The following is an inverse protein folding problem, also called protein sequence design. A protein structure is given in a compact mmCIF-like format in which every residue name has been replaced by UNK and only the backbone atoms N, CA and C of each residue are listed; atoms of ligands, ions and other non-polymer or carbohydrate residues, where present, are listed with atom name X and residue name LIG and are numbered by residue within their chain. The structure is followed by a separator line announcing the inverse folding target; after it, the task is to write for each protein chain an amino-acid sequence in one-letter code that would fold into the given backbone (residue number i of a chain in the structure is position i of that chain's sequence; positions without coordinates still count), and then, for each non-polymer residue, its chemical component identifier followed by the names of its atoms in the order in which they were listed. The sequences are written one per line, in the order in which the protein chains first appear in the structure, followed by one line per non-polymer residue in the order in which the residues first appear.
data_IF_200847442822
#
_entry.id   IF_200847442822
#
_cell.length_a   1.000
_cell.length_b   1.000
_cell.length_c   1.000
_cell.angle_alpha   90.00
_cell.angle_beta   90.00
_cell.angle_gamma   90.00
#
_symmetry.space_group_name_H-M   'P 1'
#
loop_
_entity.id
_entity.type
_entity.pdbx_description
1 polymer ?
#
# COMPACT_ATOMS: atom_id res chain seq x y z
N UNK A 1 -23.07 13.13 -21.87
CA UNK A 1 -22.02 12.04 -21.83
C UNK A 1 -21.60 10.68 -21.97
N UNK A 2 -21.19 10.07 -22.74
CA UNK A 2 -20.88 8.18 -22.68
C UNK A 2 -19.83 7.92 -23.03
N UNK A 3 -19.45 6.83 -22.03
CA UNK A 3 -17.84 6.39 -22.09
C UNK A 3 -18.11 5.36 -23.80
N UNK A 4 -17.08 5.61 -24.30
CA UNK A 4 -16.61 5.23 -25.38
C UNK A 4 -15.88 3.75 -25.87
N UNK A 5 -14.90 3.62 -25.25
CA UNK A 5 -13.69 3.04 -25.32
C UNK A 5 -13.11 3.15 -24.06
N UNK A 6 -12.52 1.56 -23.33
CA UNK A 6 -11.86 1.89 -22.22
C UNK A 6 -10.19 1.05 -22.91
N UNK A 7 -9.17 1.57 -22.90
CA UNK A 7 -7.35 1.18 -23.28
C UNK A 7 -7.12 0.84 -22.26
N UNK A 8 -6.75 -0.56 -22.35
CA UNK A 8 -6.01 -0.98 -21.27
C UNK A 8 -4.39 -1.40 -21.55
N UNK A 9 -3.50 -0.80 -21.01
CA UNK A 9 -1.86 -0.84 -21.48
C UNK A 9 -1.35 -1.59 -20.09
N UNK A 10 0.00 -2.16 -20.67
CA UNK A 10 1.37 -1.97 -19.53
C UNK A 10 2.04 -1.19 -19.67
N UNK A 11 2.72 0.10 -19.00
CA UNK A 11 3.34 0.67 -18.80
C UNK A 11 4.99 0.02 -18.87
N UNK A 12 5.84 0.33 -19.82
CA UNK A 12 7.13 -0.36 -19.78
C UNK A 12 7.66 0.45 -18.87
N UNK A 13 8.75 -0.53 -18.12
CA UNK A 13 9.59 -0.37 -16.87
C UNK A 13 10.63 -0.97 -16.80
N UNK A 14 12.06 -0.62 -16.35
CA UNK A 14 13.39 -1.17 -16.38
C UNK A 14 13.57 -2.30 -15.94
N UNK A 15 12.63 -2.76 -14.98
CA UNK A 15 12.62 -4.43 -14.37
C UNK A 15 10.89 -4.98 -15.09
N UNK A 16 10.64 -4.92 -15.93
CA UNK A 16 9.49 -5.63 -16.69
C UNK A 16 9.13 -7.00 -15.97
N UNK A 17 10.01 -7.83 -15.65
CA UNK A 17 9.73 -9.13 -14.88
C UNK A 17 8.90 -8.92 -13.51
N UNK A 18 9.25 -7.87 -12.56
CA UNK A 18 9.09 -7.69 -11.10
C UNK A 18 7.90 -6.26 -10.88
N UNK A 19 7.76 -5.72 -11.85
CA UNK A 19 7.35 -4.37 -11.73
C UNK A 19 6.52 -4.06 -13.52
N UNK A 20 4.87 -4.26 -13.48
CA UNK A 20 4.43 -4.20 -14.70
C UNK A 20 3.10 -3.25 -14.13
N UNK A 21 3.41 -2.12 -14.58
CA UNK A 21 2.22 -1.47 -14.21
C UNK A 21 1.12 -1.39 -15.16
N UNK A 22 -0.06 -1.45 -14.90
CA UNK A 22 -1.16 -1.66 -15.80
C UNK A 22 -2.12 -0.29 -15.73
N UNK A 23 -1.73 0.49 -16.90
CA UNK A 23 -2.68 1.61 -16.95
C UNK A 23 -3.97 1.68 -17.52
N UNK A 24 -5.02 2.16 -17.70
CA UNK A 24 -6.34 2.62 -17.97
C UNK A 24 -6.96 3.66 -18.65
N UNK A 25 -7.09 4.18 -20.05
CA UNK A 25 -7.70 5.33 -20.75
C UNK A 25 -9.24 5.12 -20.64
N UNK A 26 -10.00 5.97 -20.41
CA UNK A 26 -12.06 5.90 -20.62
C UNK A 26 -11.63 7.33 -21.38
N UNK A 27 -12.32 6.63 -22.24
CA UNK A 27 -12.83 7.81 -23.49
C UNK A 27 -14.21 7.94 -23.73
N UNK A 28 -14.27 9.47 -24.01
CA UNK A 28 -15.98 9.42 -23.95
C UNK A 28 -16.36 10.26 -25.00
N UNK A 29 -17.53 10.29 -25.24
CA UNK A 29 -17.94 10.80 -26.92
C UNK A 29 -18.10 12.53 -26.84
N UNK A 30 -17.76 12.96 -26.16
CA UNK A 30 -16.94 14.53 -25.92
C UNK A 30 -15.79 14.71 -26.17
N UNK A 31 -15.06 13.66 -26.05
CA UNK A 31 -13.39 13.86 -26.35
C UNK A 31 -12.79 14.10 -25.07
N UNK A 32 -13.03 14.38 -24.00
CA UNK A 32 -12.58 14.25 -22.46
C UNK A 32 -12.26 12.62 -22.12
N UNK A 33 -10.77 12.65 -21.63
CA UNK A 33 -10.46 11.16 -21.41
C UNK A 33 -9.50 11.56 -20.14
N UNK A 34 -9.68 10.36 -19.13
CA UNK A 34 -9.13 9.89 -18.19
C UNK A 34 -8.21 8.56 -17.71
N UNK A 35 -7.62 8.75 -17.13
CA UNK A 35 -6.54 7.91 -17.15
C UNK A 35 -6.19 7.63 -15.55
N UNK A 36 -6.08 6.17 -15.37
CA UNK A 36 -5.75 5.88 -14.20
C UNK A 36 -4.81 4.18 -14.29
N UNK A 37 -4.92 3.57 -13.20
CA UNK A 37 -3.64 2.55 -12.48
C UNK A 37 -4.35 1.33 -11.74
N UNK A 38 -4.02 0.51 -12.40
CA UNK A 38 -4.44 -0.58 -11.25
C UNK A 38 -3.47 -0.91 -10.44
N UNK A 39 -3.15 -1.24 -8.91
CA UNK A 39 -2.69 -1.04 -7.57
C UNK A 39 -1.68 -2.65 -7.94
N UNK A 40 -1.31 -3.35 -8.55
CA UNK A 40 -1.14 -4.88 -8.88
C UNK A 40 0.29 -4.84 -9.78
N UNK A 41 1.07 -3.71 -9.60
CA UNK A 41 2.24 -3.61 -10.56
C UNK A 41 2.98 -4.47 -9.65
N UNK A 42 3.49 -4.43 -8.53
CA UNK A 42 4.52 -4.90 -8.32
C UNK A 42 4.39 -6.84 -7.92
N UNK A 43 5.60 -7.56 -8.64
CA UNK A 43 5.61 -9.19 -7.99
C UNK A 43 5.07 -9.42 -9.43
N UNK A 44 3.54 -10.67 -8.60
CA UNK A 44 3.04 -11.50 -9.49
C UNK A 44 1.31 -11.42 -9.51
N UNK A 45 0.66 -11.29 -10.41
CA UNK A 45 -0.21 -10.69 -10.75
C UNK A 45 -1.04 -9.60 -11.65
N UNK A 46 -0.28 -8.73 -12.20
CA UNK A 46 -0.15 -7.80 -13.34
C UNK A 46 -1.07 -8.18 -14.31
N UNK A 47 -1.58 -9.50 -15.11
CA UNK A 47 -1.79 -10.26 -15.76
C UNK A 47 -3.08 -9.92 -15.45
N UNK A 48 -3.42 -10.72 -14.23
CA UNK A 48 -4.25 -11.02 -13.66
C UNK A 48 -5.34 -9.24 -13.67
N UNK A 49 -4.89 -8.63 -12.93
CA UNK A 49 -4.99 -6.81 -12.86
C UNK A 49 -5.63 -6.77 -14.40
N UNK A 50 -4.81 -6.90 -15.35
CA UNK A 50 -4.81 -6.35 -17.07
C UNK A 50 -6.16 -6.94 -17.60
N UNK A 51 -5.96 -8.48 -17.27
CA UNK A 51 -7.14 -9.03 -17.84
C UNK A 51 -8.72 -8.42 -17.07
N UNK A 52 -8.85 -8.16 -15.54
CA UNK A 52 -9.97 -7.81 -14.88
C UNK A 52 -10.05 -6.26 -15.23
N UNK A 53 -9.55 -5.30 -16.00
CA UNK A 53 -9.84 -4.05 -16.18
C UNK A 53 -10.40 -4.29 -17.65
N UNK A 54 -9.94 -5.18 -18.59
CA UNK A 54 -10.35 -5.31 -19.56
C UNK A 54 -11.90 -6.26 -19.83
N UNK A 55 -12.22 -6.96 -18.87
CA UNK A 55 -13.46 -7.39 -18.40
C UNK A 55 -15.01 -6.39 -17.87
N UNK A 56 -13.94 -5.63 -16.82
CA UNK A 56 -14.71 -4.78 -16.49
C UNK A 56 -15.14 -3.39 -17.62
N UNK A 57 -14.64 -3.04 -18.35
CA UNK A 57 -14.39 -2.34 -19.65
C UNK A 57 -15.54 -2.76 -20.31
N UNK A 58 -15.81 -3.78 -20.57
CA UNK A 58 -17.08 -4.18 -20.98
C UNK A 58 -18.40 -3.57 -20.88
N UNK A 59 -18.67 -3.93 -19.16
CA UNK A 59 -19.39 -3.72 -18.46
C UNK A 59 -20.11 -2.21 -18.68
N UNK A 60 -19.11 -1.20 -18.59
CA UNK A 60 -19.45 0.11 -18.61
C UNK A 60 -19.76 1.03 -20.00
N UNK A 61 -19.38 0.26 -20.81
CA UNK A 61 -19.36 1.15 -22.33
C UNK A 61 -21.14 1.92 -22.74
N UNK A 62 -21.20 3.17 -22.92
CA UNK A 62 -22.36 3.43 -22.90
C UNK A 62 -22.42 4.60 -21.98
N UNK A 63 -22.09 4.40 -20.61
CA UNK A 63 -22.24 4.71 -19.37
C UNK A 63 -22.09 6.06 -19.34
N UNK A 64 -22.44 7.15 -18.31
CA UNK A 64 -22.54 8.54 -17.74
C UNK A 64 -21.00 8.20 -17.42
N UNK A 65 -20.10 8.81 -17.47
CA UNK A 65 -18.54 8.57 -16.88
C UNK A 65 -18.80 9.58 -15.39
N UNK A 66 -19.47 10.52 -15.47
CA UNK A 66 -20.29 11.33 -14.16
C UNK A 66 -21.08 10.81 -12.97
N UNK A 67 -21.60 9.54 -13.19
CA UNK A 67 -22.34 8.81 -12.42
C UNK A 67 -20.97 8.03 -11.99
N UNK A 68 -19.63 8.45 -11.35
CA UNK A 68 -18.66 7.39 -10.64
C UNK A 68 -19.20 6.03 -9.67
N UNK A 69 -20.48 6.50 -8.52
CA UNK A 69 -21.12 5.33 -7.55
C UNK A 69 -21.81 4.55 -8.23
N UNK A 70 -22.37 4.93 -9.52
CA UNK A 70 -23.25 4.01 -10.00
C UNK A 70 -22.43 2.69 -10.87
N UNK A 71 -21.40 3.81 -11.46
CA UNK A 71 -20.31 2.42 -12.64
C UNK A 71 -19.61 1.88 -11.26
N UNK A 72 -18.95 2.29 -10.27
CA UNK A 72 -18.40 1.14 -9.18
C UNK A 72 -19.27 0.46 -8.32
N UNK A 73 -20.51 0.15 -8.48
CA UNK A 73 -21.25 -0.63 -8.01
C UNK A 73 -21.80 -1.59 -8.64
N UNK A 74 -22.25 -0.84 -10.21
CA UNK A 74 -21.92 -1.78 -11.61
C UNK A 74 -21.23 -2.83 -11.82
N UNK A 75 -19.94 -2.54 -11.71
CA UNK A 75 -18.54 -3.39 -11.87
C UNK A 75 -18.50 -4.18 -10.55
N UNK A 76 -18.44 -3.53 -9.44
CA UNK A 76 -18.71 -4.63 -7.83
C UNK A 76 -19.78 -5.73 -7.97
N UNK A 77 -20.84 -5.21 -8.78
CA UNK A 77 -22.40 -6.64 -8.70
C UNK A 77 -22.32 -7.02 -10.01
N UNK A 78 -21.41 -6.98 -10.61
CA UNK A 78 -22.09 -7.48 -11.75
C UNK A 78 -20.89 -8.42 -12.34
N UNK A 79 -19.64 -8.24 -11.61
CA UNK A 79 -18.45 -9.30 -11.35
C UNK A 79 -18.95 -10.67 -11.53
N UNK A 80 -20.39 -11.07 -10.49
CA UNK A 80 -20.35 -12.34 -9.89
C UNK A 80 -19.56 -12.77 -9.34
N UNK A 81 -17.77 -13.11 -9.14
CA UNK A 81 -16.95 -12.88 -8.08
C UNK A 81 -16.48 -11.98 -7.76
N UNK A 82 -16.56 -11.02 -8.31
CA UNK A 82 -15.81 -9.63 -7.41
C UNK A 82 -16.82 -8.81 -5.81
N UNK A 83 -17.70 -9.60 -5.37
CA UNK A 83 -18.28 -9.35 -4.04
C UNK A 83 -17.65 -9.96 -3.45
N UNK A 84 -16.96 -9.24 -2.44
CA UNK A 84 -15.96 -10.12 -1.19
C UNK A 84 -15.01 -10.02 -2.09
N UNK A 85 -14.55 -9.85 -3.25
CA UNK A 85 -12.87 -10.07 -3.67
C UNK A 85 -11.65 -9.74 -3.37
N UNK A 86 -11.05 -10.08 -3.70
CA UNK A 86 -9.55 -10.00 -3.65
C UNK A 86 -8.83 -8.73 -4.57
N UNK A 87 -7.76 -8.77 -4.11
CA UNK A 87 -6.75 -7.64 -4.75
C UNK A 87 -6.74 -7.33 -6.59
N UNK A 88 -7.00 -8.65 -7.24
CA UNK A 88 -7.83 -7.69 -8.57
C UNK A 88 -8.66 -7.88 -9.38
N UNK A 89 -9.92 -8.08 -8.32
CA UNK A 89 -11.14 -7.34 -8.76
C UNK A 89 -11.31 -5.90 -8.32
N UNK A 90 -10.93 -5.89 -7.01
CA UNK A 90 -10.42 -4.15 -6.72
C UNK A 90 -9.74 -3.59 -6.83
N UNK A 91 -8.52 -4.22 -7.83
CA UNK A 91 -7.47 -3.63 -8.34
C UNK A 91 -7.59 -2.81 -9.67
N UNK A 92 -8.65 -4.02 -10.56
CA UNK A 92 -9.49 -3.39 -11.92
C UNK A 92 -10.51 -2.55 -11.85
N UNK A 93 -11.15 -2.66 -10.28
CA UNK A 93 -11.95 -1.23 -9.81
C UNK A 93 -11.29 0.01 -10.23
N UNK A 94 -10.42 0.20 -9.10
CA UNK A 94 -9.71 1.19 -8.66
C UNK A 94 -9.31 1.49 -10.26
N UNK A 95 -8.57 1.00 -11.10
CA UNK A 95 -7.95 1.72 -12.31
C UNK A 95 -9.13 2.47 -13.31
N UNK A 96 -10.73 2.12 -13.25
CA UNK A 96 -11.56 2.28 -13.93
C UNK A 96 -11.94 3.84 -13.11
N UNK A 97 -12.10 3.43 -11.78
CA UNK A 97 -12.61 4.50 -11.00
C UNK A 97 -11.98 5.69 -10.97
N UNK A 98 -10.18 6.00 -10.56
CA UNK A 98 -9.22 7.00 -10.69
C UNK A 98 -9.62 7.48 -12.05
N UNK A 99 -9.40 7.19 -12.97
CA UNK A 99 -10.00 7.57 -14.84
C UNK A 99 -11.04 8.12 -15.12
N UNK A 100 -11.78 7.64 -13.84
CA UNK A 100 -13.55 8.71 -13.79
C UNK A 100 -13.62 9.71 -13.20
N UNK A 101 -13.05 9.66 -11.78
CA UNK A 101 -12.30 11.11 -11.25
C UNK A 101 -11.24 12.04 -12.30
N UNK A 102 -10.60 11.29 -13.08
CA UNK A 102 -9.88 12.20 -13.75
C UNK A 102 -10.79 13.13 -14.65
N UNK A 103 -11.84 11.95 -15.26
CA UNK A 103 -12.80 12.57 -16.23
C UNK A 103 -13.84 13.58 -15.31
N UNK A 104 -14.21 13.31 -14.08
CA UNK A 104 -14.74 14.36 -13.77
C UNK A 104 -14.05 16.10 -13.09
N UNK A 105 -13.21 15.77 -12.45
CA UNK A 105 -12.63 16.41 -12.47
C UNK A 105 -12.53 17.49 -13.78
N UNK A 106 -11.58 17.01 -14.79
CA UNK A 106 -11.57 18.23 -16.66
C UNK A 106 -12.94 18.00 -16.48
N UNK A 107 -14.10 17.44 -16.47
CA UNK A 107 -15.49 18.07 -17.11
C UNK A 107 -15.97 19.52 -16.08
N UNK A 108 -15.57 19.42 -15.13
CA UNK A 108 -16.29 20.47 -13.87
C UNK A 108 -14.53 21.78 -13.64
N UNK A 109 -13.84 21.26 -14.68
CA UNK A 109 -12.56 22.12 -14.69
C UNK A 109 -12.10 22.13 -13.23
N UNK A 110 -12.35 21.49 -12.20
CA UNK A 110 -11.58 21.70 -10.83
C UNK A 110 -10.79 20.26 -10.79
N UNK A 111 -10.08 20.35 -9.69
CA UNK A 111 -9.03 19.61 -9.10
C UNK A 111 -10.02 18.36 -8.19
N UNK A 112 -9.95 16.74 -8.16
CA UNK A 112 -10.35 16.17 -7.26
C UNK A 112 -10.58 16.43 -5.83
N UNK A 113 -9.94 17.19 -5.67
CA UNK A 113 -10.37 17.41 -4.33
C UNK A 113 -11.19 18.40 -3.75
N UNK A 114 -11.69 19.20 -4.80
CA UNK A 114 -12.63 20.36 -4.55
C UNK A 114 -13.73 19.40 -5.00
N UNK A 115 -14.31 18.24 -5.36
CA UNK A 115 -14.86 16.91 -5.85
C UNK A 115 -15.52 16.26 -4.29
N UNK A 116 -14.73 16.13 -3.58
CA UNK A 116 -14.40 15.65 -2.34
C UNK A 116 -14.10 16.61 -1.09
N UNK A 117 -14.73 17.28 -0.89
CA UNK A 117 -15.34 18.46 0.20
C UNK A 117 -14.23 19.41 0.41
N UNK A 118 -13.38 19.92 -0.49
CA UNK A 118 -12.31 20.70 -0.70
C UNK A 118 -11.03 20.26 -0.05
N UNK A 119 -10.40 21.82 0.59
CA UNK A 119 -9.06 21.19 0.74
C UNK A 119 -8.82 21.67 2.37
N UNK A 120 -8.46 20.60 3.32
CA UNK A 120 -8.42 20.74 4.64
C UNK A 120 -6.70 20.99 5.01
N UNK A 121 -5.87 20.60 3.94
CA UNK A 121 -4.59 20.72 4.36
C UNK A 121 -3.54 21.40 3.02
N UNK A 122 -3.06 22.26 3.35
CA UNK A 122 -2.24 22.68 1.90
C UNK A 122 -0.84 21.49 2.01
N UNK A 123 -0.35 21.11 2.89
CA UNK A 123 0.82 20.07 2.75
C UNK A 123 0.50 19.13 3.51
N UNK A 124 0.62 18.07 3.41
CA UNK A 124 0.90 16.87 4.33
C UNK A 124 2.31 16.42 4.51
N UNK A 125 2.40 15.52 5.69
CA UNK A 125 3.37 14.88 5.99
C UNK A 125 3.87 13.75 5.35
N UNK A 126 4.93 13.31 4.94
CA UNK A 126 5.35 12.06 4.28
C UNK A 126 6.63 11.69 5.12
N UNK A 127 6.90 9.87 4.61
CA UNK A 127 7.76 9.58 5.28
C UNK A 127 8.84 9.14 4.06
N UNK A 128 10.10 8.85 4.42
CA UNK A 128 10.80 8.06 3.43
C UNK A 128 10.92 6.35 3.61
N UNK A 129 10.10 5.90 2.64
CA UNK A 129 9.88 4.39 2.56
C UNK A 129 10.83 3.56 2.08
N UNK A 130 10.95 2.29 2.62
CA UNK A 130 11.74 1.37 2.13
C UNK A 130 13.40 1.27 1.87
N UNK A 131 13.45 2.41 3.13
CA UNK A 131 15.07 2.17 3.02
C UNK A 131 15.85 1.10 3.61
N UNK A 132 15.86 -0.22 3.40
CA UNK A 132 16.32 -1.24 3.13
C UNK A 132 16.84 -1.52 1.68
N UNK A 133 15.98 -0.88 0.74
CA UNK A 133 16.41 -0.93 -0.34
C UNK A 133 17.97 -0.52 -0.88
N UNK A 134 17.95 1.17 0.14
CA UNK A 134 19.19 1.87 -0.17
C UNK A 134 17.79 2.92 -0.44
N UNK A 135 18.43 4.59 -0.02
CA UNK A 135 18.09 5.29 -0.22
C UNK A 135 18.35 6.11 -1.21
N UNK A 136 17.54 6.80 -2.29
CA UNK A 136 18.68 8.00 -3.16
C UNK A 136 18.52 7.21 -4.72
N UNK A 137 17.95 5.35 -4.53
CA UNK A 137 19.03 4.81 -5.89
C UNK A 137 17.40 4.50 -6.94
N UNK A 138 16.64 5.47 -7.37
CA UNK A 138 15.80 5.76 -8.33
C UNK A 138 16.38 4.81 -9.50
N UNK A 139 15.65 4.41 -10.02
CA UNK A 139 16.23 3.98 -11.96
C UNK A 139 17.19 3.30 -11.48
N UNK A 140 18.07 2.03 -10.69
CA UNK A 140 19.18 1.32 -10.56
C UNK A 140 18.17 -0.31 -10.96
N UNK A 141 18.78 -0.77 -11.45
CA UNK A 141 18.57 -1.82 -12.14
C UNK A 141 18.86 -2.79 -10.60
N UNK A 142 19.33 -2.87 -9.79
CA UNK A 142 20.10 -3.38 -8.82
C UNK A 142 19.67 -2.62 -7.24
N UNK A 143 19.14 -3.00 -6.26
CA UNK A 143 19.00 -2.45 -5.05
C UNK A 143 20.42 -2.65 -4.57
N UNK A 144 20.89 -1.75 -3.31
CA UNK A 144 22.04 -1.55 -2.27
C UNK A 144 21.02 -2.38 -1.46
N UNK A 145 21.03 -3.47 -0.88
CA UNK A 145 20.37 -3.78 -0.25
C UNK A 145 21.29 -3.64 1.52
N UNK A 146 20.35 -3.08 2.65
CA UNK A 146 20.67 -2.84 3.56
C UNK A 146 21.04 -3.92 4.10
N UNK A 147 22.21 -4.98 4.80
CA UNK A 147 22.28 -5.91 5.21
C UNK A 147 22.94 -5.70 6.97
N UNK A 148 24.12 -4.89 6.95
CA UNK A 148 24.53 -4.74 7.59
C UNK A 148 23.90 -3.30 8.98
N UNK A 149 24.38 -2.89 10.10
CA UNK A 149 23.70 -2.22 11.04
C UNK A 149 23.80 -0.81 10.09
N UNK A 150 25.50 -0.49 9.91
CA UNK A 150 25.51 0.49 9.21
C UNK A 150 25.02 0.96 8.52
N UNK A 151 24.98 0.33 7.25
CA UNK A 151 23.76 0.31 5.93
C UNK A 151 22.42 0.80 6.43
N UNK A 152 21.60 0.36 7.63
CA UNK A 152 20.64 0.69 7.95
C UNK A 152 21.00 2.52 8.51
N UNK A 153 21.91 2.79 9.31
CA UNK A 153 22.20 4.08 9.72
C UNK A 153 22.73 4.96 8.37
N UNK A 154 23.29 4.73 7.57
CA UNK A 154 23.56 4.82 6.48
C UNK A 154 22.45 5.54 5.70
N UNK A 155 21.78 4.79 5.34
CA UNK A 155 20.42 4.77 4.33
C UNK A 155 19.15 6.00 5.58
N UNK A 156 19.29 6.13 6.53
CA UNK A 156 18.41 7.25 7.58
C UNK A 156 18.88 8.40 7.23
N UNK A 157 20.55 8.27 7.64
CA UNK A 157 21.04 10.06 7.45
C UNK A 157 20.73 10.64 5.87
N UNK A 158 21.02 9.64 4.63
CA UNK A 158 20.60 10.28 3.47
C UNK A 158 19.17 10.69 3.42
N UNK A 159 17.54 9.77 3.70
CA UNK A 159 16.62 10.95 4.01
C UNK A 159 16.61 11.55 4.74
N UNK A 160 17.00 11.49 6.27
CA UNK A 160 16.99 12.75 7.16
C UNK A 160 18.06 14.23 6.34
N UNK A 161 18.83 14.20 5.62
CA UNK A 161 19.59 15.38 4.71
C UNK A 161 18.75 15.59 3.73
N UNK A 162 17.57 15.01 3.15
CA UNK A 162 16.61 15.99 2.80
C UNK A 162 15.55 16.12 3.15
N UNK A 163 15.34 15.77 4.46
CA UNK A 163 14.42 16.84 5.03
C UNK A 163 12.95 15.89 5.38
N UNK A 164 13.29 14.40 5.41
CA UNK A 164 12.38 13.82 6.45
C UNK A 164 12.32 14.02 7.41
N UNK A 165 11.01 13.71 8.26
CA UNK A 165 11.00 13.48 9.70
C UNK A 165 10.38 12.46 10.48
N UNK A 166 9.85 11.62 9.26
CA UNK A 166 9.55 10.37 9.51
C UNK A 166 10.09 9.31 8.35
N UNK A 167 10.69 7.83 8.75
CA UNK A 167 11.23 7.08 7.89
C UNK A 167 9.84 5.78 7.73
N UNK A 168 10.42 4.52 6.80
CA UNK A 168 10.09 3.17 6.80
C UNK A 168 10.98 2.49 6.33
N UNK A 169 11.09 1.19 7.60
CA UNK A 169 11.85 0.59 6.84
C UNK A 169 11.72 -1.34 7.68
N UNK A 170 12.15 -2.08 6.96
CA UNK A 170 11.90 -3.66 7.09
C UNK A 170 13.06 -3.69 7.15
N UNK A 171 13.13 -4.31 8.91
CA UNK A 171 14.10 -4.37 9.53
C UNK A 171 14.43 -6.70 8.98
N UNK A 172 13.52 -6.98 8.67
CA UNK A 172 13.12 -8.43 9.00
C UNK A 172 13.19 -9.35 7.39
N UNK A 173 13.91 -8.51 6.06
CA UNK A 173 13.41 -9.15 4.65
C UNK A 173 15.01 -9.97 4.47
N UNK A 174 15.91 -9.86 5.24
CA UNK A 174 17.26 -10.54 4.50
C UNK A 174 18.28 -10.88 6.14
N UNK A 175 18.79 -12.01 5.63
CA UNK A 175 20.10 -12.89 7.13
C UNK A 175 20.99 -11.44 6.83
N UNK A 176 21.68 -11.99 8.13
CA UNK A 176 23.11 -11.27 8.04
C UNK A 176 24.30 -11.58 6.34
N UNK A 177 23.93 -12.20 6.07
CA UNK A 177 24.46 -12.34 4.39
C UNK A 177 24.06 -11.68 3.60
N UNK A 178 22.71 -10.81 3.47
CA UNK A 178 22.12 -10.42 2.40
C UNK A 178 21.54 -11.09 2.28
N UNK A 179 21.40 -12.25 1.83
CA UNK A 179 20.10 -13.58 1.16
C UNK A 179 18.61 -13.36 1.79
N UNK A 180 17.78 -13.14 1.05
CA UNK A 180 16.21 -12.93 0.94
C UNK A 180 16.05 -14.31 2.09
N UNK A 181 15.33 -13.44 3.24
CA UNK A 181 14.92 -14.72 3.73
C UNK A 181 13.37 -15.23 3.26
N UNK A 182 13.55 -17.04 3.39
CA UNK A 182 12.54 -17.31 3.06
C UNK A 182 11.35 -17.73 4.02
N UNK A 183 9.85 -18.17 3.84
CA UNK A 183 8.89 -18.39 4.36
C UNK A 183 8.79 -19.32 5.40
N UNK A 184 9.95 -20.32 5.28
CA UNK A 184 10.83 -21.38 6.38
C UNK A 184 11.48 -20.21 7.65
N UNK A 185 12.19 -19.02 7.08
CA UNK A 185 13.17 -18.52 8.27
C UNK A 185 11.96 -17.62 9.02
N UNK A 186 10.63 -17.34 8.82
CA UNK A 186 9.63 -16.50 9.64
C UNK A 186 8.58 -17.12 9.88
N UNK A 187 8.18 -18.32 9.89
CA UNK A 187 7.37 -19.41 10.71
C UNK A 187 7.66 -19.42 12.10
N UNK A 188 6.82 -19.38 12.51
CA UNK A 188 6.95 -19.52 14.17
C UNK A 188 7.68 -18.79 14.89
N UNK A 189 8.55 -19.06 16.18
CA UNK A 189 9.06 -17.83 16.99
C UNK A 189 10.27 -18.15 16.31
N UNK A 190 10.79 -16.81 16.59
CA UNK A 190 12.13 -16.26 15.22
C UNK A 190 13.02 -16.62 17.17
N UNK A 191 14.31 -17.17 16.24
CA UNK A 191 15.48 -17.65 16.93
C UNK A 191 16.20 -16.46 17.52
N UNK A 192 17.07 -16.59 18.68
CA UNK A 192 17.97 -15.79 19.46
C UNK A 192 18.54 -14.91 18.61
N UNK A 193 19.17 -15.57 17.13
CA UNK A 193 20.31 -15.11 16.77
C UNK A 193 19.43 -13.98 15.95
N UNK A 194 18.20 -14.11 14.98
CA UNK A 194 17.52 -13.65 14.39
C UNK A 194 16.97 -12.29 14.72
N UNK A 195 16.42 -12.31 16.15
CA UNK A 195 15.65 -11.04 17.19
C UNK A 195 17.41 -10.34 17.27
N UNK A 196 18.20 -10.91 17.85
CA UNK A 196 19.72 -10.22 17.42
C UNK A 196 20.14 -9.47 16.23
N UNK A 197 19.80 -10.11 15.22
CA UNK A 197 19.90 -9.42 14.23
C UNK A 197 18.87 -8.44 14.00
N UNK A 198 17.84 -8.41 14.04
CA UNK A 198 16.51 -6.99 13.76
C UNK A 198 17.02 -5.97 14.61
N UNK A 199 16.95 -6.47 15.73
CA UNK A 199 17.56 -5.72 17.38
C UNK A 199 18.70 -4.61 17.04
N UNK A 200 19.79 -5.23 16.02
CA UNK A 200 21.08 -4.65 15.99
C UNK A 200 20.68 -3.38 15.16
N UNK A 201 19.69 -3.93 14.19
CA UNK A 201 19.91 -3.36 12.65
C UNK A 201 18.47 -1.82 13.56
N UNK A 202 17.76 -2.14 13.94
CA UNK A 202 16.47 -1.31 14.26
C UNK A 202 17.17 -0.38 15.44
N UNK A 203 17.86 -0.72 16.63
CA UNK A 203 19.40 0.17 17.53
C UNK A 203 19.94 1.40 16.52
N UNK A 204 20.64 0.88 15.18
CA UNK A 204 21.05 1.48 14.58
C UNK A 204 20.59 2.50 13.54
N UNK A 205 19.27 2.03 13.34
CA UNK A 205 18.21 2.94 12.15
C UNK A 205 17.93 4.18 14.00
N UNK A 206 17.59 3.76 14.82
CA UNK A 206 17.02 4.80 15.82
C UNK A 206 18.30 5.86 16.51
N UNK A 207 19.55 5.27 16.27
CA UNK A 207 20.41 5.91 16.79
C UNK A 207 21.15 6.90 15.65
N UNK A 208 20.53 6.81 14.44
CA UNK A 208 21.00 7.63 13.44
C UNK A 208 20.13 8.54 12.80
N UNK A 209 18.69 8.12 13.50
CA UNK A 209 17.42 8.94 13.35
C UNK A 209 17.36 10.03 14.36
N UNK A 210 17.73 9.87 15.74
CA UNK A 210 17.57 10.64 17.00
C UNK A 210 16.22 10.26 17.62
N UNK A 211 15.74 11.03 18.32
CA UNK A 211 14.52 10.71 18.84
C UNK A 211 13.18 11.46 18.75
N UNK A 212 13.74 12.50 17.77
CA UNK A 212 12.35 13.31 17.06
C UNK A 212 11.98 12.62 15.61
N UNK A 213 12.64 12.06 15.34
CA UNK A 213 11.98 11.50 14.06
C UNK A 213 11.30 10.27 14.09
N UNK A 214 10.02 9.87 13.31
CA UNK A 214 8.99 8.73 13.53
C UNK A 214 9.86 7.25 12.45
N UNK A 215 9.38 6.28 13.11
CA UNK A 215 10.27 5.47 12.31
C UNK A 215 8.92 4.51 12.16
N UNK A 216 8.77 3.95 11.21
CA UNK A 216 8.00 2.93 10.79
C UNK A 216 8.26 1.50 10.95
N UNK A 217 8.20 0.62 11.53
CA UNK A 217 8.63 -0.89 11.12
C UNK A 217 7.51 -1.34 10.15
N UNK A 218 8.07 -1.97 9.17
CA UNK A 218 7.45 -3.04 8.07
C UNK A 218 7.83 -4.22 8.23
N UNK A 219 7.06 -4.97 7.64
CA UNK A 219 7.32 -6.57 7.59
C UNK A 219 6.44 -7.25 6.52
N UNK A 220 6.03 -6.46 5.46
CA UNK A 220 5.45 -6.98 4.56
C UNK A 220 4.56 -8.45 4.64
N UNK A 221 3.59 -8.57 5.97
CA UNK A 221 2.96 -10.00 6.34
C UNK A 221 3.43 -11.44 6.18
N UNK A 222 4.81 -11.04 6.24
CA UNK A 222 6.15 -12.39 6.40
C UNK A 222 6.20 -13.22 7.73
N UNK A 223 6.09 -12.74 9.09
CA UNK A 223 6.20 -13.35 9.94
C UNK A 223 4.78 -14.02 10.79
N UNK A 224 5.14 -15.13 11.06
CA UNK A 224 3.85 -15.73 11.75
C UNK A 224 3.32 -14.65 13.27
N UNK A 225 2.37 -14.99 14.15
CA UNK A 225 1.83 -14.33 14.89
C UNK A 225 2.96 -14.60 16.04
N UNK A 226 3.12 -15.50 16.57
CA UNK A 226 4.65 -15.60 17.39
C UNK A 226 5.56 -14.62 17.15
N UNK A 227 6.22 -14.69 16.29
CA UNK A 227 7.51 -13.94 15.63
C UNK A 227 6.99 -12.78 15.36
N UNK A 228 6.03 -12.06 15.12
CA UNK A 228 5.33 -10.69 14.93
C UNK A 228 5.22 -10.04 16.37
N UNK A 229 5.07 -11.12 17.46
CA UNK A 229 4.97 -10.27 18.83
C UNK A 229 6.57 -10.12 19.24
N UNK A 230 7.44 -10.73 18.96
CA UNK A 230 8.76 -11.02 19.34
C UNK A 230 9.36 -9.68 18.75
N UNK A 231 8.90 -9.23 17.02
CA UNK A 231 9.02 -8.42 16.46
C UNK A 231 8.96 -7.15 17.48
N UNK A 232 7.18 -6.94 17.92
CA UNK A 232 6.97 -5.70 17.93
C UNK A 232 7.54 -5.66 19.45
N UNK A 233 7.08 -6.44 20.66
CA UNK A 233 8.19 -6.20 21.70
C UNK A 233 9.70 -5.59 21.43
N UNK A 234 10.74 -5.75 20.25
CA UNK A 234 11.73 -4.83 20.07
C UNK A 234 11.08 -3.85 19.84
N UNK A 235 10.64 -3.40 19.03
CA UNK A 235 10.10 -2.29 18.59
C UNK A 235 9.61 -1.17 19.76
N UNK A 236 8.84 -1.55 20.45
CA UNK A 236 8.47 -0.81 21.89
C UNK A 236 10.38 -0.30 22.34
N UNK A 237 11.43 -1.08 22.47
CA UNK A 237 12.38 -0.61 22.89
C UNK A 237 12.64 0.60 22.09
N UNK A 238 12.78 0.91 20.86
CA UNK A 238 13.10 1.98 20.08
C UNK A 238 12.16 2.34 19.97
N UNK A 239 11.21 3.00 20.03
CA UNK A 239 10.27 3.67 19.93
C UNK A 239 9.70 4.19 18.49
N UNK A 240 9.49 3.08 18.22
CA UNK A 240 8.73 2.86 17.16
C UNK A 240 7.41 3.20 16.70
N UNK A 241 6.93 4.18 15.90
CA UNK A 241 6.00 4.77 15.92
C UNK A 241 4.47 3.98 15.48
N UNK A 242 4.99 2.97 14.30
CA UNK A 242 3.94 2.14 14.18
C UNK A 242 4.71 0.56 13.19
N UNK A 243 3.62 -0.38 13.43
CA UNK A 243 4.47 -1.82 12.99
C UNK A 243 3.36 -1.91 11.65
N UNK A 244 3.97 -1.68 10.66
CA UNK A 244 3.24 -2.23 9.40
C UNK A 244 3.08 -3.40 8.96
N UNK A 245 1.99 -4.49 8.57
CA UNK A 245 1.97 -5.16 8.23
C UNK A 245 2.67 -6.51 9.03
N UNK A 246 2.10 -6.58 10.21
CA UNK A 246 3.51 -7.69 11.40
C UNK A 246 2.95 -8.96 10.93
N UNK A 247 1.70 -8.99 9.95
CA UNK A 247 1.28 -10.80 9.57
C UNK A 247 0.25 -10.09 9.09
N UNK A 248 -0.14 -11.62 8.39
CA UNK A 248 -1.22 -11.78 7.12
C UNK A 248 -2.57 -11.22 7.38
N UNK A 249 -2.75 -10.27 7.26
CA UNK A 249 -4.01 -9.24 7.85
C UNK A 249 -5.23 -9.57 8.30
N UNK A 250 -5.41 -9.86 9.34
CA UNK A 250 -6.77 -10.97 9.74
C UNK A 250 -6.86 -9.96 10.83
N UNK A 251 -8.06 -10.16 11.19
CA UNK A 251 -8.38 -9.50 12.71
C UNK A 251 -8.33 -9.88 13.98
N UNK A 252 -8.36 -11.64 13.58
CA UNK A 252 -7.57 -12.61 14.74
C UNK A 252 -6.22 -12.12 15.11
N UNK A 253 -5.21 -12.39 13.86
CA UNK A 253 -3.94 -12.16 14.20
C UNK A 253 -3.51 -11.00 14.58
N UNK A 254 -4.06 -9.79 13.70
CA UNK A 254 -4.35 -8.48 14.67
C UNK A 254 -4.38 -8.22 15.80
N UNK A 255 -5.58 -8.81 16.67
CA UNK A 255 -6.30 -8.87 18.20
C UNK A 255 -5.10 -9.47 18.81
N UNK A 256 -4.35 -10.63 18.08
CA UNK A 256 -3.32 -11.69 18.83
C UNK A 256 -2.07 -11.00 18.72
N UNK A 257 -1.85 -10.04 18.12
CA UNK A 257 -0.43 -9.34 18.12
C UNK A 257 -0.87 -8.14 19.65
N UNK A 258 -1.87 -7.42 19.12
CA UNK A 258 -2.14 -6.41 20.14
C UNK A 258 -1.89 -6.47 21.48
N UNK A 259 -2.54 -7.76 21.66
CA UNK A 259 -2.96 -8.26 22.99
C UNK A 259 -1.60 -8.13 23.74
N UNK A 260 0.05 -8.72 22.91
CA UNK A 260 0.80 -8.75 24.26
C UNK A 260 1.86 -7.43 23.26
N UNK A 261 1.51 -6.51 22.14
CA UNK A 261 2.40 -5.44 22.33
C UNK A 261 1.32 -3.89 22.68
N UNK A 262 2.57 -2.97 22.93
CA UNK A 262 1.34 -1.48 22.47
C UNK A 262 1.63 -0.95 21.36
N UNK A 263 2.81 -1.28 20.52
CA UNK A 263 3.29 -1.09 19.37
C UNK A 263 1.82 -0.50 18.03
N UNK A 264 1.50 0.85 17.70
CA UNK A 264 0.54 0.75 17.21
C UNK A 264 0.54 0.05 16.12
N UNK A 265 -0.57 -0.33 15.33
CA UNK A 265 -0.41 -1.33 14.19
C UNK A 265 -1.00 -1.07 13.02
N UNK A 266 -0.19 -0.80 11.67
CA UNK A 266 -0.97 -0.22 11.08
C UNK A 266 -0.51 -1.72 9.47
N UNK A 267 -1.98 -1.17 8.99
CA UNK A 267 -2.45 -2.07 7.23
C UNK A 267 -3.06 -1.39 6.55
N UNK A 268 -3.01 -1.84 5.20
CA UNK A 268 -3.81 -1.40 4.24
C UNK A 268 -3.30 -1.62 2.79
N UNK A 269 -2.20 -2.10 2.44
CA UNK A 269 -2.16 -2.45 1.25
C UNK A 269 -2.83 -3.35 1.00
N UNK A 270 -3.03 -4.63 1.46
CA UNK A 270 -3.85 -5.95 1.40
C UNK A 270 -5.07 -6.12 2.34
N UNK A 271 -5.79 -5.00 2.61
CA UNK A 271 -6.86 -4.79 2.61
C UNK A 271 -8.02 -4.23 1.78
N UNK A 272 -8.76 -4.45 1.27
CA UNK A 272 -9.83 -4.22 0.26
C UNK A 272 -11.03 -4.34 0.35
N UNK A 273 -11.47 -3.03 -0.25
CA UNK A 273 -12.83 -2.37 0.49
C UNK A 273 -13.13 -1.90 2.37
N UNK A 274 -14.36 -1.29 1.87
CA UNK A 274 -14.49 -0.66 3.31
C UNK A 274 -15.56 -1.70 4.03
N UNK A 275 -15.65 -2.57 3.54
CA UNK A 275 -16.60 -4.25 4.21
C UNK A 275 -15.34 -4.65 5.03
N UNK A 276 -13.50 -4.95 4.47
CA UNK A 276 -12.89 -5.56 5.50
C UNK A 276 -12.20 -4.27 6.58
N UNK A 277 -12.29 -3.01 5.89
CA UNK A 277 -11.69 -2.15 6.94
C UNK A 277 -12.77 -1.90 8.61
N UNK A 278 -14.14 -1.99 7.95
CA UNK A 278 -15.28 -2.12 8.91
C UNK A 278 -14.60 -3.24 10.16
N UNK A 279 -14.33 -4.21 9.81
CA UNK A 279 -14.24 -5.34 10.72
C UNK A 279 -12.99 -4.66 11.80
N UNK A 280 -12.02 -4.27 11.49
CA UNK A 280 -10.31 -3.67 11.85
C UNK A 280 -11.13 -2.40 12.61
N UNK A 281 -11.92 -1.63 12.56
CA UNK A 281 -11.89 0.38 12.88
C UNK A 281 -13.48 -0.79 14.17
N UNK A 282 -14.36 -1.48 14.17
CA UNK A 282 -15.20 -1.97 15.20
C UNK A 282 -14.33 -2.10 16.19
N UNK A 283 -13.64 -3.39 16.11
CA UNK A 283 -12.28 -3.71 16.97
C UNK A 283 -11.51 -2.81 17.72
N UNK A 284 -11.08 -1.88 17.07
CA UNK A 284 -9.93 -0.88 17.37
C UNK A 284 -8.78 -1.16 17.20
N UNK A 285 -8.46 -1.99 16.04
CA UNK A 285 -7.10 -3.06 16.03
C UNK A 285 -6.49 -2.38 14.45
N UNK A 286 -6.37 -0.93 13.87
CA UNK A 286 -5.81 -0.36 13.18
C UNK A 286 -5.85 1.19 14.10
N UNK A 287 -4.24 1.61 14.38
CA UNK A 287 -4.11 2.86 15.04
C UNK A 287 -3.54 3.64 13.06
N UNK A 288 -2.90 3.06 12.26
CA UNK A 288 -2.68 3.41 11.26
C UNK A 288 -3.52 2.89 10.14
N UNK A 289 -3.95 3.15 9.56
CA UNK A 289 -4.67 2.98 8.27
C UNK A 289 -4.35 3.26 6.56
N UNK A 290 -4.09 2.41 5.80
CA UNK A 290 -3.13 2.66 4.82
C UNK A 290 -3.64 2.11 3.56
N UNK A 291 -4.90 2.68 3.14
CA UNK A 291 -5.92 1.91 2.16
C UNK A 291 -5.07 2.34 0.53
N UNK A 292 -5.18 1.60 -0.02
CA UNK A 292 -3.95 1.78 -1.39
C UNK A 292 -5.27 2.30 -2.30
N UNK A 293 -4.98 3.50 -2.99
CA UNK A 293 -6.25 3.37 -3.65
C UNK A 293 -5.92 2.72 -5.06
N UNK A 294 -5.06 2.31 -5.23
CA UNK A 294 -4.95 1.37 -6.92
C UNK A 294 -5.37 -0.02 -6.26
N UNK A 295 -5.60 -0.55 -5.11
CA UNK A 295 -5.58 -1.67 -4.65
C UNK A 295 -7.48 -1.76 -4.14
N UNK A 296 -7.56 -0.71 -3.32
CA UNK A 296 -8.74 -0.95 -2.21
C UNK A 296 -10.30 -0.51 -2.99
N UNK A 297 -10.09 -0.20 -4.51
CA UNK A 297 -11.44 0.23 -5.09
C UNK A 297 -11.55 1.78 -5.97
N UNK A 298 -10.36 2.13 -5.63
CA UNK A 298 -10.10 3.61 -6.21
C UNK A 298 -10.47 4.91 -5.07
N UNK A 299 -10.35 6.06 -5.67
CA UNK A 299 -11.33 7.28 -5.09
C UNK A 299 -12.28 7.31 -4.11
N UNK A 300 -13.50 6.17 -4.59
CA UNK A 300 -14.90 6.22 -4.01
C UNK A 300 -14.52 5.67 -3.69
N UNK A 301 -14.05 4.30 -3.00
CA UNK A 301 -14.22 3.57 -1.66
C UNK A 301 -12.87 3.97 -1.12
N UNK A 302 -12.04 4.64 -1.12
CA UNK A 302 -11.00 5.38 -0.05
C UNK A 302 -11.67 6.44 0.83
N UNK A 303 -12.69 7.35 0.12
CA UNK A 303 -12.96 8.07 0.72
C UNK A 303 -14.35 7.82 1.61
N UNK A 304 -15.05 6.22 1.19
CA UNK A 304 -15.88 6.04 2.21
C UNK A 304 -15.26 4.86 3.24
N UNK A 305 -14.28 4.73 3.30
CA UNK A 305 -12.80 3.97 4.14
C UNK A 305 -12.35 5.21 5.09
N UNK A 306 -11.76 5.81 4.50
CA UNK A 306 -11.58 7.11 5.59
C UNK A 306 -12.44 7.69 6.07
N UNK A 307 -14.12 8.17 5.56
CA UNK A 307 -14.87 8.51 6.14
C UNK A 307 -15.39 7.44 7.73
N UNK A 308 -15.55 6.36 7.60
CA UNK A 308 -15.41 5.25 8.75
C UNK A 308 -14.15 5.39 9.38
N UNK A 309 -13.11 5.51 9.01
CA UNK A 309 -11.97 5.79 10.25
C UNK A 309 -12.18 6.92 10.99
N UNK A 310 -12.71 8.16 10.48
CA UNK A 310 -12.70 9.49 11.55
C UNK A 310 -13.91 9.07 12.03
#
# INVERSE_FOLDING_TARGET
MKITKVEVFRLPTANSKQNSPIGCRVHTDVGICGDGEAGMAYGVGGSGAFGMVCDLAELIIGMDPLRTEFIWETMYKRTFWGQNGGPVVFSGIAAIDVALWDIKGKYFNVPCYQLLGGKVRDKLRTYASQLQFGWGQVGVSEHLWAVTPADYAHNVKLALDEGFDAIKIDFFDRDEEGKPLNFLDTTGLLTPKQLKMVESRMKAAREAAGDDVDIIMENHSYPDALGAVQLAKLAEKYNIMAFEEPNTPTTQTVEYIAKYSSVPIANGERLYSRWQYAEYFKKNLLQLAQPDIGNCGGITEVKKISDMAH
#
